data_IF_202698427525
#
_entry.id   IF_202698427525
#
_cell.length_a   1.000
_cell.length_b   1.000
_cell.length_c   1.000
_cell.angle_alpha   90.00
_cell.angle_beta   90.00
_cell.angle_gamma   90.00
#
_symmetry.space_group_name_H-M   'P 1'
#
loop_
_entity.id
_entity.type
_entity.pdbx_description
1 polymer ?
#
# COMPACT_ATOMS: atom_id res chain seq x y z
N UNK A 1 85.62 9.39 -44.23
CA UNK A 1 85.41 9.28 -45.80
C UNK A 1 84.55 9.54 -46.19
N UNK A 2 84.74 10.32 -47.42
CA UNK A 2 83.81 11.00 -48.83
C UNK A 2 82.47 10.99 -48.50
N UNK A 3 81.67 11.75 -48.60
CA UNK A 3 80.92 13.10 -49.24
C UNK A 3 80.08 11.92 -50.35
N UNK A 4 78.48 12.53 -50.03
CA UNK A 4 77.94 12.76 -51.00
C UNK A 4 76.35 13.45 -50.94
N UNK A 5 75.73 14.46 -51.38
CA UNK A 5 74.68 15.24 -51.22
C UNK A 5 73.50 14.48 -52.02
N UNK A 6 72.16 14.41 -51.95
CA UNK A 6 71.49 14.63 -52.90
C UNK A 6 69.16 14.67 -51.91
N UNK A 7 69.33 15.96 -52.22
CA UNK A 7 68.07 16.49 -51.99
C UNK A 7 67.25 15.79 -52.69
N UNK A 8 65.57 15.26 -51.78
CA UNK A 8 64.50 15.23 -52.79
C UNK A 8 63.42 15.39 -51.49
N UNK A 9 62.36 16.76 -52.91
CA UNK A 9 61.42 17.30 -51.88
C UNK A 9 60.46 16.18 -52.53
N UNK A 10 59.46 15.32 -51.28
CA UNK A 10 58.13 14.75 -51.89
C UNK A 10 57.18 15.58 -50.46
N UNK A 11 56.24 16.45 -51.16
CA UNK A 11 54.98 16.19 -50.51
C UNK A 11 54.33 16.16 -49.35
N UNK A 12 54.19 16.82 -48.36
CA UNK A 12 53.34 16.88 -47.29
C UNK A 12 51.49 16.35 -47.62
N UNK A 13 51.12 15.63 -47.35
CA UNK A 13 49.64 14.60 -47.51
C UNK A 13 49.36 14.94 -45.65
N UNK A 14 48.57 15.86 -45.40
CA UNK A 14 47.96 15.51 -44.02
C UNK A 14 47.01 15.02 -43.97
N UNK A 15 46.85 14.08 -43.87
CA UNK A 15 45.51 13.41 -43.72
C UNK A 15 45.41 13.30 -42.12
N UNK A 16 44.25 14.48 -42.26
CA UNK A 16 43.10 14.47 -41.24
C UNK A 16 42.67 13.37 -40.94
N UNK A 17 43.30 12.96 -39.85
CA UNK A 17 42.00 11.72 -38.83
C UNK A 17 40.71 12.35 -38.54
N UNK A 18 39.80 12.57 -38.87
CA UNK A 18 38.16 12.80 -38.22
C UNK A 18 38.16 11.93 -37.68
N UNK A 19 38.29 11.86 -36.39
CA UNK A 19 38.05 11.08 -34.86
C UNK A 19 36.47 10.54 -35.33
N UNK A 20 36.04 9.38 -35.68
CA UNK A 20 34.68 9.20 -35.43
C UNK A 20 34.79 8.88 -33.73
N UNK A 21 34.23 10.36 -33.16
CA UNK A 21 33.22 10.25 -32.21
C UNK A 21 32.02 9.12 -31.78
N UNK A 22 32.53 8.25 -31.13
CA UNK A 22 31.08 7.34 -31.41
C UNK A 22 30.46 7.55 -29.89
N UNK A 23 29.67 8.52 -30.18
CA UNK A 23 28.55 8.75 -28.99
C UNK A 23 27.78 7.61 -29.01
N UNK A 24 28.18 7.30 -28.05
CA UNK A 24 27.26 6.45 -27.10
C UNK A 24 25.93 7.01 -26.79
N UNK A 25 25.18 6.61 -27.56
CA UNK A 25 23.75 6.95 -26.47
C UNK A 25 23.48 5.97 -25.76
N UNK A 26 23.72 7.12 -24.62
CA UNK A 26 22.69 6.02 -23.21
C UNK A 26 21.11 6.25 -23.41
N UNK A 27 20.84 4.74 -23.59
CA UNK A 27 19.58 4.71 -23.67
C UNK A 27 19.09 4.78 -21.69
N UNK A 28 19.13 5.74 -21.38
CA UNK A 28 18.01 5.77 -20.20
C UNK A 28 16.82 5.40 -20.11
N UNK A 29 16.56 3.97 -20.16
CA UNK A 29 15.19 3.28 -19.70
C UNK A 29 14.87 4.26 -18.75
N UNK A 30 13.91 5.70 -19.44
CA UNK A 30 12.47 6.07 -18.59
C UNK A 30 11.96 5.28 -17.97
N UNK A 31 11.95 4.74 -16.66
CA UNK A 31 11.16 3.99 -15.90
C UNK A 31 9.51 4.38 -16.40
N UNK A 32 8.31 3.49 -16.29
CA UNK A 32 6.92 3.93 -16.47
C UNK A 32 6.73 5.02 -15.31
N UNK A 33 7.18 5.91 -15.55
CA UNK A 33 6.45 7.00 -14.67
C UNK A 33 4.89 7.84 -14.94
N UNK A 34 3.95 6.85 -14.95
CA UNK A 34 2.80 7.51 -15.09
C UNK A 34 1.46 7.00 -14.37
N UNK A 35 1.16 5.38 -14.32
CA UNK A 35 0.28 5.07 -14.14
C UNK A 35 -0.42 5.14 -12.08
N UNK A 36 0.41 5.85 -11.19
CA UNK A 36 0.35 5.88 -10.42
C UNK A 36 -0.60 7.32 -9.86
N UNK A 37 -0.99 8.32 -10.49
CA UNK A 37 -1.54 9.66 -10.80
C UNK A 37 -3.12 9.00 -10.83
N UNK A 38 -3.45 7.89 -11.94
CA UNK A 38 -4.90 7.98 -12.37
C UNK A 38 -6.03 7.61 -11.51
N UNK A 39 -5.85 7.16 -10.33
CA UNK A 39 -6.89 6.98 -9.33
C UNK A 39 -6.56 8.42 -8.56
N UNK A 40 -6.21 9.32 -7.89
CA UNK A 40 -6.30 10.44 -7.73
C UNK A 40 -5.07 11.20 -7.61
N UNK A 41 -4.80 12.33 -7.70
CA UNK A 41 -3.65 13.00 -7.41
C UNK A 41 -3.50 14.29 -6.57
N UNK A 42 -2.85 14.61 -5.47
CA UNK A 42 -3.03 15.33 -4.50
C UNK A 42 -2.75 17.18 -4.94
N UNK A 43 -3.58 17.61 -5.22
CA UNK A 43 -3.07 19.11 -5.54
C UNK A 43 -2.41 20.13 -4.96
N UNK A 44 -2.28 19.51 -3.25
CA UNK A 44 -1.00 20.75 -2.82
C UNK A 44 -0.51 19.93 -1.55
N UNK A 45 -0.19 20.80 -0.77
CA UNK A 45 0.35 19.81 0.59
C UNK A 45 -0.93 20.19 1.17
N UNK A 46 -0.80 19.16 2.14
CA UNK A 46 -1.86 18.58 3.27
C UNK A 46 -0.83 18.56 4.69
N UNK A 47 -1.46 19.71 5.49
CA UNK A 47 -0.92 19.93 7.36
C UNK A 47 -2.10 20.46 8.11
N UNK A 48 -1.94 20.04 9.36
CA UNK A 48 -2.78 20.17 10.47
C UNK A 48 -3.83 21.84 9.96
N UNK A 49 -4.71 21.29 10.11
CA UNK A 49 -6.12 22.31 9.68
C UNK A 49 -6.39 22.49 8.66
N UNK A 50 -5.60 21.73 7.55
CA UNK A 50 -6.28 21.56 6.32
C UNK A 50 -7.42 20.60 6.45
N UNK A 51 -8.71 20.73 5.59
CA UNK A 51 -9.71 20.03 5.12
C UNK A 51 -10.04 19.73 3.82
N UNK A 52 -10.66 19.03 3.76
CA UNK A 52 -11.52 18.92 2.05
C UNK A 52 -11.41 17.34 1.71
N UNK A 53 -11.64 16.93 0.81
CA UNK A 53 -11.61 16.05 0.17
C UNK A 53 -9.92 14.69 -0.39
N UNK A 54 -9.43 15.65 -0.40
CA UNK A 54 -8.10 15.88 -0.71
C UNK A 54 -7.43 15.32 0.82
N UNK A 55 -7.94 15.63 2.10
CA UNK A 55 -7.36 15.22 3.51
C UNK A 55 -8.43 13.45 3.01
N UNK A 56 -9.46 13.82 3.29
CA UNK A 56 -10.17 12.43 3.19
C UNK A 56 -9.18 11.13 2.15
N UNK A 57 -9.05 11.23 1.12
CA UNK A 57 -8.17 11.27 0.28
C UNK A 57 -6.60 10.29 1.07
N UNK A 58 -6.18 11.21 1.98
CA UNK A 58 -4.79 10.95 2.36
C UNK A 58 -5.09 9.96 3.55
N UNK A 59 -6.12 10.37 4.59
CA UNK A 59 -6.74 9.23 5.89
C UNK A 59 -6.88 8.23 5.37
N UNK A 60 -7.18 7.62 3.99
CA UNK A 60 -7.59 6.17 3.41
C UNK A 60 -6.18 5.83 3.94
N UNK A 61 -5.29 6.60 2.81
CA UNK A 61 -4.02 5.71 2.52
C UNK A 61 -3.06 5.54 4.02
N UNK A 62 -3.39 6.59 4.96
CA UNK A 62 -2.50 6.49 6.25
C UNK A 62 -3.06 5.63 7.28
N UNK A 63 -4.93 4.71 7.30
CA UNK A 63 -4.90 4.89 7.92
C UNK A 63 -4.86 3.46 9.21
N UNK A 64 -3.58 2.75 8.57
CA UNK A 64 -3.08 1.62 9.02
C UNK A 64 -2.09 1.84 9.89
N UNK A 65 -1.94 3.26 9.55
CA UNK A 65 -0.52 4.27 10.72
C UNK A 65 -0.65 4.68 11.95
N UNK A 66 -2.20 4.20 12.46
CA UNK A 66 -2.24 5.10 13.74
C UNK A 66 -1.85 4.23 14.56
N UNK A 67 -1.41 4.70 16.06
CA UNK A 67 -1.14 3.79 17.31
C UNK A 67 -1.56 2.92 17.60
N UNK A 68 -1.29 1.84 18.31
CA UNK A 68 -1.97 0.74 18.31
C UNK A 68 -3.52 1.21 19.04
N UNK A 69 -4.33 0.09 19.10
CA UNK A 69 -5.98 0.72 19.53
C UNK A 69 -6.52 2.09 19.19
N UNK A 70 -5.65 2.28 18.10
CA UNK A 70 -6.87 3.63 17.20
C UNK A 70 -7.23 3.00 16.14
N UNK A 71 -8.39 3.58 15.62
CA UNK A 71 -8.96 3.16 14.65
C UNK A 71 -9.35 5.31 13.87
N UNK A 72 -8.68 5.27 12.48
CA UNK A 72 -8.91 6.48 11.88
C UNK A 72 -9.81 7.11 11.36
N UNK A 73 -10.66 8.37 12.17
CA UNK A 73 -11.79 8.45 11.66
C UNK A 73 -11.56 9.51 10.19
N UNK A 74 -12.05 9.07 9.32
CA UNK A 74 -11.99 9.75 7.92
C UNK A 74 -13.00 10.67 7.58
N UNK A 75 -12.82 11.99 7.96
CA UNK A 75 -13.40 13.15 8.54
C UNK A 75 -13.59 14.29 7.28
N UNK A 76 -12.42 13.62 6.64
CA UNK A 76 -11.67 15.05 5.67
C UNK A 76 -10.81 16.16 6.40
N UNK A 77 -10.76 16.10 7.56
CA UNK A 77 -10.13 17.52 8.45
C UNK A 77 -8.72 16.66 9.39
N UNK A 78 -7.57 17.27 8.95
CA UNK A 78 -6.09 17.07 8.78
C UNK A 78 -6.24 17.69 10.52
N UNK A 79 -6.84 16.55 11.43
CA UNK A 79 -6.48 16.83 12.73
C UNK A 79 -4.78 16.33 13.52
N UNK A 80 -5.12 16.27 14.66
CA UNK A 80 -3.64 15.65 15.50
C UNK A 80 -3.94 13.99 15.29
N UNK A 81 -4.88 13.46 14.89
CA UNK A 81 -4.23 11.97 14.84
C UNK A 81 -4.07 11.63 13.03
N UNK A 82 -4.72 12.36 12.01
CA UNK A 82 -4.30 13.04 10.95
C UNK A 82 -2.60 12.91 10.57
N UNK A 83 -2.35 13.83 11.72
CA UNK A 83 -0.80 14.02 11.34
C UNK A 83 0.10 13.15 11.79
N UNK A 84 -0.37 12.10 13.10
CA UNK A 84 0.85 11.21 13.69
C UNK A 84 0.71 9.99 12.72
N UNK A 85 -0.73 9.61 12.08
CA UNK A 85 -0.16 8.66 11.03
C UNK A 85 0.67 9.17 10.38
N UNK A 86 0.13 10.44 9.53
CA UNK A 86 1.43 10.76 8.36
C UNK A 86 2.38 10.74 8.93
N UNK A 87 3.27 11.07 9.91
CA UNK A 87 4.64 11.25 10.76
C UNK A 87 4.79 9.51 10.79
N UNK A 88 3.95 8.59 11.12
CA UNK A 88 4.29 7.31 10.98
C UNK A 88 4.59 6.43 10.16
N UNK A 89 3.70 6.88 9.05
CA UNK A 89 3.75 6.28 7.80
C UNK A 89 5.23 7.14 6.84
N UNK A 90 5.62 8.29 6.81
CA UNK A 90 6.97 9.19 6.86
C UNK A 90 7.62 7.65 7.73
N UNK A 91 7.79 7.67 8.70
CA UNK A 91 9.09 7.23 9.54
C UNK A 91 8.95 5.76 9.21
N UNK A 92 7.91 4.99 8.59
CA UNK A 92 7.62 3.21 8.32
C UNK A 92 8.58 3.25 7.05
N UNK A 93 8.66 4.27 5.99
CA UNK A 93 9.29 4.62 4.70
C UNK A 93 10.28 5.24 4.67
N UNK A 94 11.06 5.34 5.37
CA UNK A 94 12.28 6.08 5.52
C UNK A 94 12.46 7.47 5.04
N UNK A 95 11.44 8.24 5.19
CA UNK A 95 11.34 9.61 4.98
C UNK A 95 11.22 10.33 5.99
N UNK A 96 11.21 11.52 5.94
CA UNK A 96 11.48 12.57 7.27
C UNK A 96 10.07 12.90 7.76
N UNK A 97 10.16 12.50 9.06
CA UNK A 97 9.01 11.83 9.97
C UNK A 97 8.05 13.56 10.37
N UNK A 98 8.01 14.64 9.45
CA UNK A 98 7.57 15.70 10.08
C UNK A 98 6.18 16.08 10.44
N UNK A 99 4.95 14.65 9.79
CA UNK A 99 3.90 14.74 9.56
C UNK A 99 2.95 15.97 8.98
N UNK A 100 3.91 16.21 7.54
CA UNK A 100 3.01 17.06 6.71
C UNK A 100 3.13 16.34 5.44
N UNK A 101 2.09 15.85 4.98
CA UNK A 101 2.46 15.01 3.43
C UNK A 101 2.21 16.16 2.28
N UNK A 102 4.15 16.17 2.19
CA UNK A 102 4.00 16.79 0.67
C UNK A 102 4.16 16.26 -0.40
N UNK A 103 5.41 16.32 -1.52
CA UNK A 103 5.52 15.72 -2.51
C UNK A 103 6.60 14.20 -2.22
N UNK A 104 7.24 14.20 -1.38
CA UNK A 104 7.79 13.05 -0.89
C UNK A 104 6.94 11.79 -0.44
N UNK A 105 5.74 12.76 0.36
CA UNK A 105 4.79 11.28 0.89
C UNK A 105 4.10 11.50 -0.30
N UNK A 106 3.35 11.69 -0.83
CA UNK A 106 2.81 11.61 -1.70
C UNK A 106 3.34 10.61 -3.23
N UNK A 107 4.34 10.70 -3.19
CA UNK A 107 5.13 10.00 -4.45
C UNK A 107 5.54 8.54 -4.02
N UNK A 108 5.15 8.18 -2.33
CA UNK A 108 5.34 7.15 -2.11
C UNK A 108 4.48 6.26 -1.49
N UNK A 109 3.11 7.23 -1.57
CA UNK A 109 1.55 6.61 -1.49
C UNK A 109 1.26 6.32 -3.06
N UNK A 110 1.93 7.26 -4.18
CA UNK A 110 2.04 6.96 -5.69
C UNK A 110 2.44 5.49 -5.76
N UNK A 111 3.63 5.45 -5.23
CA UNK A 111 4.58 4.00 -5.37
C UNK A 111 4.10 2.81 -4.68
N UNK A 112 2.83 2.94 -4.21
CA UNK A 112 2.07 1.66 -3.14
C UNK A 112 0.73 1.73 -3.88
N UNK A 113 0.01 2.36 -4.41
CA UNK A 113 -0.85 2.69 -4.86
C UNK A 113 -1.55 1.77 -6.83
N UNK A 114 -2.35 1.36 -7.05
CA UNK A 114 -2.60 1.01 -8.50
C UNK A 114 -4.04 1.85 -8.79
N UNK A 115 -3.58 1.62 -10.87
CA UNK A 115 -4.83 2.53 -10.97
C UNK A 115 -6.43 2.81 -10.09
N UNK A 116 -6.82 1.59 -10.02
CA UNK A 116 -8.11 1.38 -9.22
C UNK A 116 -8.37 2.01 -7.75
N UNK A 117 -6.84 2.38 -7.32
CA UNK A 117 -7.19 2.82 -5.95
C UNK A 117 -6.87 2.07 -5.25
N UNK A 118 -6.86 1.01 -5.18
CA UNK A 118 -6.26 -0.31 -4.08
C UNK A 118 -4.59 0.12 -4.04
N UNK A 119 -4.40 -0.71 -2.57
CA UNK A 119 -2.87 -0.23 -2.36
C UNK A 119 -2.38 -1.66 -3.40
N UNK A 120 -0.69 -1.28 -3.90
CA UNK A 120 -0.04 -2.91 -4.76
C UNK A 120 -0.38 -4.20 -4.26
N UNK A 121 -0.77 -4.43 -3.65
CA UNK A 121 -0.14 -5.67 -2.83
C UNK A 121 -1.66 -6.82 -2.34
N UNK A 122 -3.01 -6.01 -2.79
CA UNK A 122 -4.13 -6.51 -2.95
C UNK A 122 -4.83 -5.39 -3.60
N UNK A 123 -6.37 -6.60 -4.03
CA UNK A 123 -6.64 -6.02 -5.69
C UNK A 123 -8.30 -6.46 -4.77
N UNK A 124 -9.21 -5.46 -5.74
CA UNK A 124 -10.76 -5.62 -4.97
C UNK A 124 -10.86 -7.02 -5.60
N UNK A 125 -10.74 -7.97 -6.70
CA UNK A 125 -11.29 -9.16 -6.81
C UNK A 125 -10.80 -10.05 -5.66
N UNK A 126 -9.75 -10.09 -5.20
CA UNK A 126 -9.48 -10.95 -4.13
C UNK A 126 -10.41 -10.32 -3.27
N UNK A 127 -10.62 -9.19 -2.55
CA UNK A 127 -11.21 -9.18 -1.49
C UNK A 127 -13.42 -9.08 -2.23
N UNK A 128 -13.38 -9.21 -3.39
CA UNK A 128 -14.63 -9.51 -3.39
C UNK A 128 -15.36 -10.65 -4.36
N UNK A 129 -14.45 -12.25 -4.43
CA UNK A 129 -15.05 -13.40 -4.63
C UNK A 129 -16.14 -13.37 -4.22
N UNK A 130 -16.67 -13.42 -2.82
CA UNK A 130 -18.10 -13.49 -2.59
C UNK A 130 -19.02 -14.43 -2.56
N UNK A 131 -17.83 -15.50 -2.66
CA UNK A 131 -18.72 -17.00 -2.65
C UNK A 131 -18.55 -17.45 -4.01
N UNK A 132 -17.64 -17.16 -4.81
CA UNK A 132 -17.55 -17.20 -6.22
C UNK A 132 -18.80 -16.25 -7.24
N UNK A 133 -19.53 -15.51 -6.56
CA UNK A 133 -20.46 -14.91 -7.34
C UNK A 133 -20.13 -13.52 -7.08
N UNK A 134 -18.84 -12.69 -7.13
CA UNK A 134 -17.91 -11.71 -7.58
C UNK A 134 -18.72 -10.54 -6.42
N UNK A 135 -18.35 -9.38 -7.18
CA UNK A 135 -18.70 -8.01 -6.57
C UNK A 135 -20.10 -7.61 -6.91
N UNK A 136 -21.32 -7.64 -5.98
CA UNK A 136 -22.82 -7.24 -6.06
C UNK A 136 -22.88 -6.57 -5.16
N UNK A 137 -22.00 -5.53 -4.34
CA UNK A 137 -22.52 -4.56 -3.49
C UNK A 137 -22.05 -2.92 -3.99
N UNK A 138 -22.53 -2.38 -3.18
CA UNK A 138 -22.66 -0.52 -3.55
C UNK A 138 -21.37 0.05 -3.81
N UNK A 139 -21.29 1.13 -4.22
CA UNK A 139 -19.89 1.76 -4.63
C UNK A 139 -19.33 2.03 -2.89
N UNK A 140 -20.52 2.59 -1.79
CA UNK A 140 -20.00 2.39 -0.49
C UNK A 140 -19.61 1.70 -0.18
N UNK A 141 -19.82 0.02 -0.52
CA UNK A 141 -19.15 -1.08 0.17
C UNK A 141 -17.65 -1.00 -0.73
N UNK A 142 -17.40 -0.89 -1.85
CA UNK A 142 -16.36 -0.53 -2.68
C UNK A 142 -15.64 0.12 -1.57
N UNK A 143 -16.05 1.12 -1.18
CA UNK A 143 -15.10 2.41 -0.96
C UNK A 143 -14.51 1.54 0.62
N UNK A 144 -15.22 0.81 1.15
CA UNK A 144 -15.06 0.40 2.89
C UNK A 144 -13.98 -0.70 2.24
N UNK A 145 -14.29 -1.43 1.32
CA UNK A 145 -12.98 -2.65 0.64
C UNK A 145 -11.94 -1.67 0.51
N UNK A 146 -12.04 -0.58 0.01
CA UNK A 146 -10.49 0.22 -0.65
C UNK A 146 -9.76 0.37 0.91
N UNK A 147 -10.83 1.05 2.11
CA UNK A 147 -10.68 1.36 3.21
C UNK A 147 -9.53 0.29 4.36
N UNK A 148 -9.88 -1.03 4.65
CA UNK A 148 -9.75 -2.27 4.66
C UNK A 148 -8.43 -3.01 3.66
N UNK A 149 -8.30 -2.28 2.90
CA UNK A 149 -6.82 -2.79 2.08
C UNK A 149 -5.82 -2.11 2.21
N UNK A 150 -6.16 -0.74 2.24
CA UNK A 150 -5.07 0.64 2.90
C UNK A 150 -4.46 -0.03 4.16
N UNK A 151 -5.32 -0.40 5.16
CA UNK A 151 -4.72 -1.35 6.63
C UNK A 151 -4.49 -2.09 6.25
N UNK A 152 -4.31 -3.14 5.02
CA UNK A 152 -3.76 -4.31 5.36
C UNK A 152 -2.42 -4.43 4.31
N UNK A 153 -2.17 -3.14 3.92
CA UNK A 153 -0.81 -3.28 2.75
C UNK A 153 0.16 -1.90 4.27
N UNK A 154 -0.65 -1.68 4.97
CA UNK A 154 -0.07 -1.39 6.18
C UNK A 154 0.36 -2.80 7.06
N UNK A 155 -0.53 -3.01 7.42
CA UNK A 155 -0.14 -4.72 8.09
C UNK A 155 1.05 -5.62 7.55
N UNK A 156 1.00 -5.39 6.07
CA UNK A 156 1.88 -6.00 4.96
C UNK A 156 3.13 -5.73 5.94
N UNK A 157 3.23 -4.49 5.63
CA UNK A 157 4.66 -3.69 5.48
C UNK A 157 5.40 -3.83 7.10
N UNK A 158 4.22 -3.73 8.29
CA UNK A 158 4.89 -4.38 9.44
C UNK A 158 4.98 -5.22 9.95
N UNK A 159 5.09 -5.98 8.54
CA UNK A 159 5.15 -7.88 9.21
C UNK A 159 6.72 -7.56 8.20
N UNK A 160 6.86 -6.84 7.48
CA UNK A 160 8.18 -6.76 7.11
C UNK A 160 8.46 -7.24 5.54
N UNK A 161 7.15 -6.76 5.00
CA UNK A 161 6.63 -6.61 4.20
C UNK A 161 6.36 -8.14 3.30
N UNK A 162 5.96 -9.10 4.29
CA UNK A 162 5.91 -10.23 3.67
C UNK A 162 4.50 -10.49 3.51
N UNK A 163 3.99 -11.07 2.09
CA UNK A 163 2.72 -11.61 1.42
C UNK A 163 1.53 -11.71 2.27
N UNK A 164 0.39 -11.43 2.57
CA UNK A 164 -0.85 -11.64 3.00
C UNK A 164 -1.68 -11.90 1.68
N UNK A 165 -2.58 -13.40 1.69
CA UNK A 165 -3.90 -13.18 1.26
C UNK A 165 -4.88 -13.03 2.10
N UNK A 166 -6.27 -12.67 0.97
CA UNK A 166 -7.21 -12.46 1.48
C UNK A 166 -8.16 -13.53 0.82
N UNK A 167 -8.35 -14.46 2.18
CA UNK A 167 -9.16 -15.31 1.51
C UNK A 167 -11.07 -15.01 1.40
N UNK A 168 -11.45 -14.26 1.86
CA UNK A 168 -12.69 -13.84 2.54
C UNK A 168 -12.56 -12.04 2.57
N UNK A 169 -13.56 -11.23 1.74
CA UNK A 169 -13.56 -9.86 1.88
C UNK A 169 -15.33 -9.69 1.68
N UNK A 170 -16.16 -8.40 1.05
CA UNK A 170 -17.27 -8.62 0.73
C UNK A 170 -17.94 -9.89 0.67
N UNK A 171 -18.92 -9.56 1.54
CA UNK A 171 -19.98 -10.47 1.30
C UNK A 171 -21.24 -10.03 1.12
N UNK A 172 -22.06 -10.21 0.33
CA UNK A 172 -23.52 -10.32 0.37
C UNK A 172 -24.49 -10.66 1.44
N UNK A 173 -25.42 -10.62 1.64
CA UNK A 173 -26.40 -11.53 2.47
C UNK A 173 -26.41 -12.80 2.30
N UNK A 174 -26.52 -13.68 0.38
CA UNK A 174 -26.40 -14.67 0.17
C UNK A 174 -24.51 -15.47 0.76
N UNK A 175 -23.96 -14.94 0.53
CA UNK A 175 -22.68 -15.77 0.74
C UNK A 175 -22.18 -15.45 2.55
N UNK A 176 -22.77 -14.51 2.80
CA UNK A 176 -22.71 -14.40 4.25
C UNK A 176 -23.58 -15.60 5.10
N UNK A 177 -24.88 -15.40 4.65
CA UNK A 177 -25.58 -16.68 5.02
C UNK A 177 -24.81 -18.24 4.70
N UNK A 178 -24.85 -18.60 3.97
CA UNK A 178 -23.76 -19.70 3.36
C UNK A 178 -22.88 -19.89 4.00
N UNK A 179 -21.60 -19.10 4.84
CA UNK A 179 -20.89 -19.78 5.39
C UNK A 179 -21.32 -18.87 6.84
N UNK A 180 -22.46 -19.22 7.45
CA UNK A 180 -22.99 -19.24 8.50
C UNK A 180 -22.36 -17.73 9.53
N UNK A 181 -22.32 -16.49 8.86
CA UNK A 181 -21.70 -15.26 9.00
C UNK A 181 -23.10 -14.86 9.74
N UNK A 182 -22.59 -13.59 11.03
CA UNK A 182 -23.54 -13.02 11.52
C UNK A 182 -24.21 -12.33 10.71
N UNK A 183 -25.40 -11.78 11.43
CA UNK A 183 -26.35 -11.17 10.51
C UNK A 183 -25.41 -9.48 10.58
N UNK A 184 -24.85 -9.39 11.75
CA UNK A 184 -24.63 -7.52 12.13
C UNK A 184 -23.09 -7.72 11.29
N UNK A 185 -22.51 -8.65 10.72
CA UNK A 185 -21.03 -9.03 10.35
C UNK A 185 -20.91 -7.93 9.20
N UNK A 186 -19.32 -7.46 9.51
CA UNK A 186 -18.79 -6.53 8.76
C UNK A 186 -18.57 -6.66 7.17
N UNK A 187 -18.05 -7.66 7.03
CA UNK A 187 -17.93 -7.98 5.83
C UNK A 187 -19.44 -7.81 4.69
N UNK A 188 -20.44 -7.50 5.39
CA UNK A 188 -21.71 -6.90 4.66
C UNK A 188 -21.61 -5.52 3.85
N UNK A 189 -20.55 -4.92 4.91
CA UNK A 189 -20.49 -3.87 4.50
C UNK A 189 -19.35 -3.21 3.61
N UNK A 190 -18.38 -4.71 3.24
CA UNK A 190 -17.11 -4.64 2.57
C UNK A 190 -15.60 -4.11 3.41
N UNK A 191 -15.99 -4.01 5.06
CA UNK A 191 -15.52 -3.39 5.82
C UNK A 191 -14.10 -4.49 6.12
N UNK A 192 -14.29 -5.71 6.07
CA UNK A 192 -13.69 -6.48 6.42
C UNK A 192 -12.77 -7.49 5.77
N UNK A 193 -11.89 -8.47 6.04
CA UNK A 193 -10.83 -9.40 5.17
C UNK A 193 -10.44 -10.16 6.16
N UNK A 194 -10.89 -11.37 5.77
CA UNK A 194 -10.70 -12.99 6.20
C UNK A 194 -9.14 -13.08 5.96
N UNK A 195 -7.36 -12.85 6.68
CA UNK A 195 -6.55 -12.81 6.19
C UNK A 195 -5.71 -13.95 6.48
N UNK A 196 -4.68 -14.39 5.64
CA UNK A 196 -4.47 -15.80 5.54
C UNK A 196 -2.33 -15.11 5.46
N UNK A 197 -1.91 -16.09 6.26
CA UNK A 197 -0.34 -15.74 5.63
C UNK A 197 0.35 -16.10 3.85
N UNK A 198 0.74 -15.19 3.31
CA UNK A 198 0.97 -15.49 2.51
C UNK A 198 2.15 -16.56 1.92
N UNK A 199 3.22 -16.80 3.03
CA UNK A 199 4.54 -17.55 3.09
C UNK A 199 4.54 -18.07 4.10
N UNK A 200 5.70 -18.81 4.48
CA UNK A 200 5.89 -19.49 6.13
C UNK A 200 6.60 -18.98 6.68
N UNK A 201 6.66 -17.25 6.84
CA UNK A 201 7.97 -16.40 7.65
C UNK A 201 6.70 -15.63 8.72
N UNK A 202 5.12 -15.45 8.11
CA UNK A 202 4.00 -14.82 8.89
C UNK A 202 3.22 -16.18 9.22
N UNK A 203 2.51 -16.18 10.27
CA UNK A 203 1.54 -17.00 11.00
C UNK A 203 0.11 -16.12 10.76
N UNK A 204 -0.97 -16.41 11.12
CA UNK A 204 -2.01 -16.58 11.59
C UNK A 204 -1.72 -15.01 12.98
N UNK A 205 -1.44 -15.95 13.88
CA UNK A 205 -0.94 -15.38 14.88
C UNK A 205 -0.39 -14.64 14.95
N UNK A 206 0.48 -14.34 14.00
CA UNK A 206 1.70 -13.04 13.94
C UNK A 206 0.91 -11.83 13.33
N UNK A 207 0.06 -12.37 12.18
CA UNK A 207 -1.07 -11.57 11.61
C UNK A 207 -2.46 -10.48 12.02
N UNK A 208 -2.93 -11.57 13.69
CA UNK A 208 -3.61 -11.08 14.42
C UNK A 208 -3.18 -9.77 15.19
N UNK A 209 -1.40 -10.44 15.58
CA UNK A 209 -1.35 -9.46 16.88
C UNK A 209 -0.32 -8.08 15.95
N UNK A 210 0.24 -8.13 15.25
CA UNK A 210 0.33 -6.88 14.21
C UNK A 210 -0.77 -6.15 13.77
N UNK A 211 -2.31 -6.72 13.16
CA UNK A 211 -3.50 -5.86 13.05
C UNK A 211 -3.78 -4.68 14.44
N UNK A 212 -3.35 -4.86 15.60
CA UNK A 212 -3.83 -4.64 16.99
C UNK A 212 -3.05 -2.93 16.42
N UNK A 213 -1.73 -3.15 15.48
CA UNK A 213 -1.14 -1.44 15.08
C UNK A 213 -1.28 -1.22 13.53
N UNK A 214 -2.58 -1.50 13.07
CA UNK A 214 -2.98 -1.55 11.57
C UNK A 214 -4.27 -0.71 11.74
N UNK A 215 -4.28 -0.06 12.59
CA UNK A 215 -5.78 0.63 12.63
C UNK A 215 -7.70 -0.12 12.63
N UNK A 216 -7.32 -1.64 12.53
CA UNK A 216 -8.07 -2.39 12.98
C UNK A 216 -9.26 -2.14 13.77
N UNK A 217 -10.18 -2.12 13.88
CA UNK A 217 -11.47 -2.32 15.12
C UNK A 217 -11.66 -3.70 15.45
N UNK A 218 -11.89 -4.30 14.80
CA UNK A 218 -12.29 -5.55 15.13
C UNK A 218 -11.19 -6.58 14.26
N UNK A 219 -10.86 -7.58 15.25
CA UNK A 219 -9.36 -8.40 15.19
C UNK A 219 -9.99 -9.70 15.77
N UNK A 220 -10.47 -10.89 15.08
CA UNK A 220 -10.42 -12.20 15.40
C UNK A 220 -9.58 -13.18 14.85
N UNK A 221 -9.56 -14.36 16.09
CA UNK A 221 -8.31 -15.18 15.65
C UNK A 221 -8.16 -16.45 16.27
N UNK A 222 -7.33 -17.61 16.08
CA UNK A 222 -7.14 -18.56 16.85
C UNK A 222 -7.38 -18.22 18.21
N UNK A 223 -8.10 -18.98 18.80
CA UNK A 223 -8.93 -19.23 19.92
C UNK A 223 -10.27 -18.67 20.12
N UNK A 224 -10.64 -17.73 18.82
CA UNK A 224 -12.08 -16.97 18.96
C UNK A 224 -13.15 -17.37 18.14
N UNK A 225 -14.43 -18.50 18.51
CA UNK A 225 -15.16 -19.44 17.53
C UNK A 225 -15.12 -19.36 16.15
N UNK A 226 -14.73 -20.65 15.89
CA UNK A 226 -14.43 -20.47 13.73
C UNK A 226 -13.66 -19.38 13.57
N UNK A 227 -12.58 -19.05 14.52
CA UNK A 227 -11.54 -18.11 13.79
C UNK A 227 -9.87 -18.74 13.36
N UNK A 228 -9.99 -20.26 13.56
CA UNK A 228 -8.51 -20.70 13.79
C UNK A 228 -7.56 -20.81 12.75
N UNK A 229 -8.47 -20.71 11.47
CA UNK A 229 -7.94 -20.46 10.40
C UNK A 229 -7.55 -19.43 9.42
N UNK A 230 -7.62 -18.49 10.07
CA UNK A 230 -7.37 -17.07 9.67
C UNK A 230 -7.54 -15.81 9.97
N UNK A 231 -7.12 -14.78 9.95
CA UNK A 231 -6.99 -13.62 10.68
C UNK A 231 -8.09 -12.67 10.41
N UNK A 232 -9.28 -12.69 10.92
CA UNK A 232 -10.55 -11.62 10.48
C UNK A 232 -9.87 -10.20 11.01
N UNK A 233 -9.76 -9.48 10.01
CA UNK A 233 -9.80 -7.74 10.64
C UNK A 233 -11.14 -6.88 10.00
N UNK A 234 -11.09 -5.85 10.84
CA UNK A 234 -12.34 -5.03 10.33
C UNK A 234 -12.07 -3.70 10.93
N UNK A 235 -13.22 -2.83 9.92
CA UNK A 235 -12.76 -1.35 9.92
C UNK A 235 -14.22 -0.44 11.11
N UNK A 236 -14.68 -1.24 11.91
CA UNK A 236 -15.00 -0.70 12.99
C UNK A 236 -14.74 0.16 13.86
N UNK A 237 -15.48 1.23 14.09
CA UNK A 237 -14.87 2.25 15.29
C UNK A 237 -14.49 1.84 16.43
N UNK A 238 -14.86 0.67 17.10
CA UNK A 238 -15.09 0.01 18.46
C UNK A 238 -13.86 -0.72 18.29
N UNK A 239 -13.10 -0.88 19.55
CA UNK A 239 -12.46 -1.89 19.66
C UNK A 239 -12.71 -3.45 20.16
N UNK A 240 -12.71 -4.81 19.18
CA UNK A 240 -13.20 -5.85 19.80
C UNK A 240 -12.15 -6.47 19.44
N UNK A 241 -11.43 -7.35 20.19
CA UNK A 241 -10.40 -7.89 19.35
C UNK A 241 -10.27 -9.15 20.69
N UNK A 242 -9.89 -10.23 19.87
CA UNK A 242 -9.79 -11.96 20.23
C UNK A 242 -9.32 -13.03 19.73
N UNK A 243 -7.45 -13.11 20.14
CA UNK A 243 -7.66 -14.14 19.86
C UNK A 243 -6.43 -15.14 20.57
N UNK A 244 -7.22 -15.81 21.35
CA UNK A 244 -6.82 -15.88 22.73
C UNK A 244 -6.04 -17.00 22.73
N UNK A 245 -6.21 -18.20 21.95
CA UNK A 245 -4.84 -19.26 21.74
C UNK A 245 -3.38 -18.81 20.86
N UNK A 246 -3.54 -17.35 20.59
CA UNK A 246 -2.16 -16.89 19.95
C UNK A 246 -1.35 -16.57 21.69
N UNK A 247 -0.17 -17.25 21.54
CA UNK A 247 0.76 -16.43 22.62
C UNK A 247 0.80 -15.30 22.70
N UNK A 248 1.08 -14.94 23.50
CA UNK A 248 1.20 -12.93 24.15
C UNK A 248 0.32 -12.43 23.39
N UNK A 249 -1.17 -12.81 23.26
CA UNK A 249 -2.43 -11.71 22.62
C UNK A 249 -2.60 -11.22 23.96
#
# INVERSE_FOLDING_TARGET
MRRNRLTHVIAAVALALGGLGVATATVTATAPAAHADECYSWPRTLSSGTSGADVTQLQIRVAGWVPRGQVMGIDGSFGAQTKTAVANFQKAYGLAADGIAGPATFSKIYALQDPDCTPLHFTYAEASDNCGRGFTGTAANKENMKRALWRAEALRHQLGDHPLKVTSGYRDSTCNASVGGASNSVHLSGGALDLVPGDSATSICSIAKQARYAGFGGIFGPGYPAHDDHAHVDIRTSIAWDADACAGW
#
